data_IF_196740952430
#
_entry.id   IF_196740952430
#
_cell.length_a   1.000
_cell.length_b   1.000
_cell.length_c   1.000
_cell.angle_alpha   90.00
_cell.angle_beta   90.00
_cell.angle_gamma   90.00
#
_symmetry.space_group_name_H-M   'P 1'
#
loop_
_entity.id
_entity.type
_entity.pdbx_description
1 polymer ?
#
# COMPACT_ATOMS: atom_id res chain seq x y z
N UNK A 1 6.70 13.88 -3.61
CA UNK A 1 7.40 15.49 -3.26
C UNK A 1 7.99 16.50 -4.48
N UNK A 2 8.85 15.93 -5.06
CA UNK A 2 9.39 16.51 -6.25
C UNK A 2 8.61 16.24 -7.44
N UNK A 3 7.62 15.69 -7.98
CA UNK A 3 7.15 15.21 -8.93
C UNK A 3 5.89 16.14 -9.15
N UNK A 4 5.46 16.76 -7.80
CA UNK A 4 4.00 17.30 -7.35
C UNK A 4 4.27 18.52 -8.31
N UNK A 5 5.10 19.42 -7.64
CA UNK A 5 5.86 20.56 -7.71
C UNK A 5 5.97 20.65 -8.74
N UNK A 6 6.63 20.00 -9.64
CA UNK A 6 7.05 19.95 -10.79
C UNK A 6 5.86 20.07 -12.08
N UNK A 7 5.02 19.44 -11.66
CA UNK A 7 3.42 20.02 -12.23
C UNK A 7 2.58 20.65 -12.06
N UNK A 8 2.53 21.18 -11.06
CA UNK A 8 2.09 22.94 -10.38
C UNK A 8 2.53 23.67 -11.50
N UNK A 9 4.15 23.97 -11.36
CA UNK A 9 4.70 24.66 -11.87
C UNK A 9 4.10 24.78 -13.65
N UNK A 10 4.37 23.34 -13.95
CA UNK A 10 3.97 23.22 -15.61
C UNK A 10 2.15 24.30 -16.06
N UNK A 11 1.42 23.70 -15.27
CA UNK A 11 0.13 24.23 -15.35
C UNK A 11 -0.16 25.93 -15.08
N UNK A 12 0.87 25.91 -13.87
CA UNK A 12 0.82 27.61 -14.08
C UNK A 12 1.36 28.13 -15.27
N UNK A 13 2.40 27.88 -16.22
CA UNK A 13 3.14 28.04 -17.48
C UNK A 13 1.73 28.13 -18.53
N UNK A 14 1.51 26.79 -18.61
CA UNK A 14 0.32 26.55 -19.71
C UNK A 14 -0.74 28.00 -18.91
N UNK A 15 -1.51 28.17 -18.08
CA UNK A 15 -2.52 29.14 -17.98
C UNK A 15 -2.33 30.52 -17.97
N UNK A 16 -0.86 30.88 -18.27
CA UNK A 16 0.17 32.38 -18.23
C UNK A 16 -0.29 32.42 -20.01
N UNK A 17 0.30 31.10 -20.49
CA UNK A 17 0.49 30.92 -22.17
C UNK A 17 -0.61 31.13 -22.51
N UNK A 18 -1.72 30.26 -22.84
CA UNK A 18 -3.23 30.52 -23.00
C UNK A 18 -3.88 31.71 -22.90
N UNK A 19 -3.59 32.31 -21.77
CA UNK A 19 -4.24 33.74 -21.48
C UNK A 19 -3.58 34.84 -22.31
N UNK A 20 -2.06 34.84 -22.70
CA UNK A 20 -1.54 35.75 -23.42
C UNK A 20 -1.85 35.50 -24.61
N UNK A 21 -2.00 34.12 -24.80
CA UNK A 21 -2.53 33.40 -26.51
C UNK A 21 -4.02 34.13 -26.66
N UNK A 22 -4.54 34.18 -25.69
CA UNK A 22 -6.36 34.74 -26.19
C UNK A 22 -6.20 36.25 -26.39
N UNK A 23 -5.68 36.93 -25.33
CA UNK A 23 -5.78 38.18 -25.31
C UNK A 23 -4.99 38.69 -26.56
N UNK A 24 -3.33 38.28 -27.29
CA UNK A 24 -2.89 38.63 -28.58
C UNK A 24 -4.17 38.20 -29.85
N UNK A 25 -4.50 36.65 -29.59
CA UNK A 25 -5.60 36.57 -30.73
C UNK A 25 -7.04 37.61 -31.06
N UNK A 26 -7.21 37.95 -29.43
CA UNK A 26 -8.27 38.54 -29.44
C UNK A 26 -8.21 40.13 -29.89
N UNK A 27 -7.21 40.83 -29.92
CA UNK A 27 -6.32 41.95 -30.10
C UNK A 27 -6.01 42.07 -31.61
N UNK A 28 -5.28 40.87 -32.01
CA UNK A 28 -5.09 40.87 -33.93
C UNK A 28 -6.42 41.10 -34.52
N UNK A 29 -7.59 39.83 -33.70
CA UNK A 29 -8.97 39.66 -34.62
C UNK A 29 -10.26 40.57 -34.38
N UNK A 30 -9.31 42.15 -33.76
CA UNK A 30 -10.28 43.23 -33.60
C UNK A 30 -11.28 43.36 -32.59
N UNK A 31 -11.70 42.48 -31.73
CA UNK A 31 -12.45 42.14 -30.99
C UNK A 31 -12.60 42.63 -29.50
N UNK A 32 -11.27 43.19 -28.98
CA UNK A 32 -10.94 43.97 -28.04
C UNK A 32 -9.98 45.59 -28.64
N UNK A 33 -10.76 46.05 -29.14
CA UNK A 33 -10.31 47.67 -29.86
C UNK A 33 -9.75 48.55 -28.60
N UNK A 34 -9.38 48.28 -27.80
CA UNK A 34 -8.49 49.00 -27.27
C UNK A 34 -7.35 48.62 -26.58
N UNK A 35 -6.88 48.02 -27.88
CA UNK A 35 -5.05 47.65 -27.17
C UNK A 35 -4.39 48.14 -28.48
N UNK A 36 -3.83 49.01 -27.63
CA UNK A 36 -3.39 49.53 -28.67
C UNK A 36 -2.02 49.09 -29.40
N UNK A 37 -1.47 49.38 -30.99
CA UNK A 37 -0.85 48.21 -31.77
C UNK A 37 0.58 47.95 -30.89
N UNK A 38 1.48 49.16 -30.31
CA UNK A 38 3.05 49.50 -29.74
C UNK A 38 2.77 48.06 -28.79
N UNK A 39 1.58 47.81 -28.03
CA UNK A 39 1.55 46.34 -26.57
C UNK A 39 0.88 45.08 -27.79
N UNK A 40 0.68 45.24 -28.43
CA UNK A 40 0.13 44.13 -29.33
C UNK A 40 0.86 43.35 -30.01
N UNK A 41 2.23 44.24 -30.65
CA UNK A 41 4.15 43.71 -31.13
C UNK A 41 4.75 42.91 -29.54
N UNK A 42 4.29 43.63 -28.58
CA UNK A 42 5.05 43.16 -27.10
C UNK A 42 4.26 41.98 -26.49
N UNK A 43 3.08 42.05 -26.86
CA UNK A 43 2.47 40.48 -26.69
C UNK A 43 2.95 39.29 -27.98
N UNK A 44 2.98 39.63 -28.88
CA UNK A 44 3.53 39.04 -29.88
C UNK A 44 4.69 38.42 -29.86
N UNK A 45 5.57 39.54 -29.63
CA UNK A 45 7.15 39.29 -29.35
C UNK A 45 7.27 38.37 -28.21
N UNK A 46 6.40 38.51 -27.06
CA UNK A 46 6.24 38.11 -25.44
C UNK A 46 6.01 36.11 -26.17
N UNK A 47 4.87 35.98 -26.54
CA UNK A 47 4.62 34.88 -27.40
C UNK A 47 4.99 33.99 -28.21
N UNK A 48 6.05 34.89 -29.04
CA UNK A 48 7.08 33.85 -29.74
C UNK A 48 8.25 33.64 -28.87
N UNK A 49 8.80 34.36 -27.84
CA UNK A 49 9.97 33.81 -27.11
C UNK A 49 9.46 32.96 -26.20
N UNK A 50 8.30 32.84 -25.61
CA UNK A 50 7.62 31.76 -24.95
C UNK A 50 7.50 30.42 -25.85
N UNK A 51 7.26 30.55 -26.82
CA UNK A 51 7.21 29.05 -27.90
C UNK A 51 8.28 28.78 -28.13
N UNK A 52 9.66 29.30 -28.61
CA UNK A 52 10.62 29.02 -29.28
C UNK A 52 11.84 28.42 -27.34
N UNK A 53 11.21 28.96 -26.04
CA UNK A 53 11.97 28.60 -24.75
C UNK A 53 11.26 27.61 -24.59
N UNK A 54 9.77 26.80 -24.73
CA UNK A 54 9.12 25.85 -24.69
C UNK A 54 9.46 24.83 -25.17
N UNK A 55 9.88 25.03 -27.00
CA UNK A 55 10.37 23.76 -28.02
C UNK A 55 11.54 23.21 -27.66
N UNK A 56 12.82 24.87 -27.50
CA UNK A 56 14.39 23.87 -27.01
C UNK A 56 14.00 23.24 -25.46
N UNK A 57 13.38 23.91 -24.63
CA UNK A 57 13.17 23.33 -23.38
C UNK A 57 13.19 21.87 -23.66
N UNK A 58 11.51 21.68 -24.65
CA UNK A 58 11.05 19.95 -24.74
C UNK A 58 12.34 19.34 -25.38
N UNK A 59 12.79 19.92 -26.77
CA UNK A 59 14.28 19.27 -27.18
C UNK A 59 15.12 19.19 -26.05
N UNK A 60 15.19 19.44 -25.07
CA UNK A 60 16.56 19.42 -24.46
C UNK A 60 16.04 18.17 -23.00
N UNK A 61 14.76 18.19 -22.73
CA UNK A 61 14.02 16.85 -22.12
C UNK A 61 13.99 15.85 -22.71
N UNK A 62 13.94 16.06 -24.38
CA UNK A 62 14.11 14.73 -25.03
C UNK A 62 15.35 13.99 -24.51
N UNK A 63 15.46 13.09 -24.06
CA UNK A 63 16.52 12.02 -23.82
C UNK A 63 16.78 11.17 -25.23
N UNK A 64 18.08 11.43 -25.93
CA UNK A 64 18.27 11.21 -27.52
C UNK A 64 19.42 9.87 -27.09
N UNK A 65 19.55 9.86 -25.77
CA UNK A 65 20.99 8.45 -25.19
C UNK A 65 19.87 7.28 -25.42
N UNK A 66 18.92 7.10 -25.58
CA UNK A 66 18.32 6.28 -25.91
C UNK A 66 18.69 5.46 -27.51
N UNK A 67 18.59 6.56 -28.15
CA UNK A 67 18.21 5.94 -29.93
C UNK A 67 19.44 6.85 -30.91
N UNK A 68 20.40 7.41 -30.12
CA UNK A 68 21.34 7.99 -31.39
C UNK A 68 22.78 7.43 -30.69
N UNK A 69 23.26 7.34 -29.56
CA UNK A 69 24.70 7.26 -29.35
C UNK A 69 25.10 5.51 -29.36
N UNK A 70 24.26 4.55 -30.25
CA UNK A 70 24.92 3.39 -30.02
C UNK A 70 24.56 2.70 -31.70
N UNK A 71 24.04 3.40 -32.61
CA UNK A 71 24.51 3.15 -33.97
C UNK A 71 25.13 3.23 -34.97
N UNK A 72 25.43 4.91 -34.71
CA UNK A 72 26.48 5.35 -35.78
C UNK A 72 27.91 4.96 -35.46
N UNK A 73 28.10 5.11 -33.81
CA UNK A 73 29.31 4.58 -33.37
C UNK A 73 29.75 2.95 -33.70
N UNK A 74 28.57 2.20 -33.08
CA UNK A 74 29.38 1.11 -33.46
C UNK A 74 29.21 0.62 -35.38
N UNK A 75 28.58 1.09 -35.90
CA UNK A 75 28.85 1.30 -37.19
C UNK A 75 30.31 1.83 -38.15
N UNK A 76 30.43 2.83 -37.23
CA UNK A 76 31.69 3.77 -37.44
C UNK A 76 32.93 2.92 -37.38
N UNK A 77 32.71 2.33 -35.94
CA UNK A 77 33.62 1.28 -35.55
C UNK A 77 33.61 -0.10 -36.39
N UNK A 78 32.90 -1.03 -36.75
CA UNK A 78 33.01 -1.99 -37.94
C UNK A 78 33.33 -1.27 -39.50
N UNK A 79 32.89 -0.61 -39.49
CA UNK A 79 33.71 0.73 -41.38
C UNK A 79 34.76 1.05 -40.66
N UNK A 80 35.27 1.86 -39.73
CA UNK A 80 36.71 2.03 -39.56
C UNK A 80 37.81 0.79 -39.28
N UNK A 81 37.51 -0.28 -39.25
CA UNK A 81 38.26 -1.65 -39.17
C UNK A 81 38.72 -2.63 -40.45
N UNK A 82 38.15 -2.35 -42.00
CA UNK A 82 37.61 -3.21 -43.20
C UNK A 82 38.98 -3.08 -43.62
N UNK A 83 39.94 -4.55 -44.17
CA UNK A 83 40.78 -4.39 -44.47
C UNK A 83 40.76 -3.55 -45.70
N UNK A 84 41.75 -2.49 -46.23
CA UNK A 84 41.86 -2.24 -47.58
C UNK A 84 41.73 -2.94 -48.88
N UNK A 85 40.96 -3.24 -49.34
CA UNK A 85 40.37 -3.59 -51.06
C UNK A 85 39.27 -4.73 -50.85
N UNK A 86 38.35 -4.46 -49.35
CA UNK A 86 37.16 -5.26 -49.16
C UNK A 86 36.01 -4.86 -50.26
N UNK A 87 35.62 -5.40 -51.03
CA UNK A 87 34.43 -5.34 -51.79
C UNK A 87 33.25 -4.63 -51.91
N UNK A 88 32.58 -4.17 -52.49
CA UNK A 88 31.94 -2.91 -52.05
C UNK A 88 30.28 -3.51 -51.26
N UNK A 89 29.95 -4.94 -52.22
CA UNK A 89 28.99 -5.60 -52.24
C UNK A 89 28.97 -6.50 -50.49
N UNK A 90 30.24 -6.87 -50.35
CA UNK A 90 30.91 -7.52 -48.38
C UNK A 90 30.61 -6.33 -47.84
N UNK A 91 30.63 -5.24 -47.81
CA UNK A 91 30.69 -4.05 -46.91
C UNK A 91 28.84 -3.96 -46.85
N UNK A 92 28.40 -3.77 -47.92
CA UNK A 92 26.81 -3.32 -47.76
C UNK A 92 26.16 -4.73 -46.90
N UNK A 93 26.52 -5.67 -47.34
CA UNK A 93 25.83 -7.10 -46.79
C UNK A 93 26.43 -7.17 -45.25
N UNK A 94 27.40 -6.97 -44.72
CA UNK A 94 28.05 -6.68 -43.43
C UNK A 94 27.16 -5.45 -42.51
N UNK A 95 27.02 -4.51 -43.03
CA UNK A 95 25.86 -3.39 -42.79
C UNK A 95 24.30 -3.86 -42.64
N UNK A 96 24.14 -4.28 -43.55
CA UNK A 96 22.91 -4.89 -43.58
C UNK A 96 22.39 -5.58 -42.45
N UNK A 97 23.75 -7.17 -42.09
CA UNK A 97 23.28 -7.76 -41.04
C UNK A 97 23.57 -7.10 -39.59
N UNK A 98 23.91 -5.89 -39.31
CA UNK A 98 24.80 -5.49 -37.93
C UNK A 98 23.07 -4.59 -38.08
N UNK A 99 22.37 -4.26 -39.30
CA UNK A 99 21.21 -3.47 -38.53
C UNK A 99 20.33 -4.17 -38.56
N UNK A 100 20.11 -5.42 -38.99
CA UNK A 100 19.17 -6.57 -38.60
C UNK A 100 19.26 -6.90 -36.51
N UNK A 101 20.82 -7.34 -37.00
CA UNK A 101 21.27 -7.73 -35.41
C UNK A 101 20.63 -6.48 -34.46
N UNK A 102 21.07 -5.66 -34.59
CA UNK A 102 20.14 -4.03 -34.10
C UNK A 102 18.96 -4.14 -33.55
N UNK A 103 17.73 -4.27 -35.08
CA UNK A 103 16.34 -4.08 -34.86
C UNK A 103 16.09 -5.38 -33.48
N UNK A 104 16.71 -6.41 -34.07
CA UNK A 104 16.56 -8.05 -32.76
C UNK A 104 16.69 -7.36 -31.27
N UNK A 105 17.56 -6.73 -31.00
CA UNK A 105 18.13 -6.19 -29.67
C UNK A 105 17.35 -5.21 -29.13
N UNK A 106 16.40 -4.13 -29.96
CA UNK A 106 15.87 -3.13 -29.87
C UNK A 106 14.16 -4.19 -29.16
N UNK A 107 14.10 -5.17 -29.99
CA UNK A 107 12.72 -5.54 -29.86
C UNK A 107 13.22 -6.65 -28.70
N UNK A 108 14.13 -7.03 -28.37
CA UNK A 108 14.31 -7.91 -26.72
C UNK A 108 14.60 -7.10 -25.56
N UNK A 109 15.02 -5.60 -26.05
CA UNK A 109 14.89 -4.93 -24.96
C UNK A 109 13.28 -4.37 -24.72
N UNK A 110 12.49 -4.03 -25.43
CA UNK A 110 11.04 -3.64 -25.15
C UNK A 110 9.91 -4.75 -24.54
N UNK A 111 10.57 -6.15 -24.90
CA UNK A 111 10.22 -7.02 -24.52
C UNK A 111 10.01 -7.16 -22.82
N UNK A 112 11.80 -6.89 -22.44
CA UNK A 112 12.36 -7.21 -20.91
C UNK A 112 11.87 -5.76 -20.46
N UNK A 113 11.71 -4.15 -20.90
CA UNK A 113 11.13 -3.30 -20.33
C UNK A 113 9.67 -3.34 -20.16
N UNK A 114 8.37 -3.91 -20.80
CA UNK A 114 7.71 -4.98 -20.46
C UNK A 114 7.34 -5.57 -19.39
N UNK A 115 8.13 -6.56 -19.43
CA UNK A 115 8.26 -7.34 -18.21
C UNK A 115 8.31 -6.40 -17.03
N UNK A 116 9.46 -5.38 -16.84
CA UNK A 116 9.91 -4.95 -15.89
C UNK A 116 8.81 -3.71 -15.27
N UNK A 117 8.09 -3.45 -16.21
CA UNK A 117 6.99 -2.41 -15.84
C UNK A 117 5.40 -3.23 -15.10
N UNK A 118 5.30 -4.84 -15.75
CA UNK A 118 4.38 -5.57 -15.25
C UNK A 118 5.17 -6.16 -13.87
N UNK A 119 6.19 -6.09 -13.37
CA UNK A 119 6.73 -6.83 -12.78
C UNK A 119 6.58 -5.69 -11.07
N UNK A 120 6.89 -4.26 -11.53
CA UNK A 120 6.95 -3.29 -11.05
C UNK A 120 5.30 -3.14 -10.42
N UNK A 121 4.21 -3.15 -11.70
CA UNK A 121 2.78 -3.12 -11.01
C UNK A 121 2.60 -4.51 -10.07
N UNK A 122 3.11 -5.33 -10.24
CA UNK A 122 2.57 -6.56 -9.08
C UNK A 122 3.21 -6.28 -8.17
N UNK A 123 4.07 -6.06 -7.68
CA UNK A 123 5.19 -5.10 -6.77
C UNK A 123 4.59 -4.15 -5.62
N UNK A 124 3.75 -3.28 -6.72
CA UNK A 124 2.79 -2.30 -6.32
C UNK A 124 1.40 -2.66 -5.45
N UNK A 125 0.85 -3.80 -6.38
CA UNK A 125 -0.15 -4.52 -5.39
C UNK A 125 -0.16 -5.14 -4.35
N UNK A 126 1.29 -6.07 -4.46
CA UNK A 126 1.59 -6.60 -3.09
C UNK A 126 2.19 -6.08 -1.70
N UNK A 127 2.56 -4.73 -2.12
CA UNK A 127 2.56 -3.60 -0.81
C UNK A 127 1.39 -3.25 0.21
N UNK A 128 0.48 -2.61 -1.32
CA UNK A 128 -1.02 -2.37 -1.05
C UNK A 128 -2.00 -3.28 -0.24
N UNK A 129 -1.65 -4.69 -0.92
CA UNK A 129 -2.11 -5.61 0.01
C UNK A 129 -1.45 -6.12 1.38
N UNK A 130 -0.13 -5.81 1.54
CA UNK A 130 0.58 -5.86 2.96
C UNK A 130 -0.07 -4.68 3.79
N UNK A 131 0.06 -4.12 3.36
CA UNK A 131 -0.75 -2.33 4.22
C UNK A 131 -1.61 -2.81 4.83
N UNK A 132 -2.80 -3.24 3.53
CA UNK A 132 -4.24 -3.32 4.24
C UNK A 132 -4.36 -4.36 4.95
N UNK A 133 -3.73 -5.80 4.97
CA UNK A 133 -3.38 -6.49 6.00
C UNK A 133 -3.10 -6.07 7.10
N UNK A 134 -1.74 -5.22 7.37
CA UNK A 134 -1.64 -4.71 8.57
C UNK A 134 -2.56 -3.96 9.29
N UNK A 135 -3.52 -3.28 8.88
CA UNK A 135 -4.16 -2.05 9.40
C UNK A 135 -5.08 -3.21 9.69
N UNK A 136 -5.56 -4.51 8.60
CA UNK A 136 -6.34 -5.13 9.85
C UNK A 136 -6.03 -6.29 10.76
N UNK A 137 -5.07 -6.43 10.91
CA UNK A 137 -4.23 -6.82 12.16
C UNK A 137 -3.96 -5.83 13.29
N UNK A 138 -4.16 -4.56 13.30
CA UNK A 138 -4.21 -3.85 14.03
C UNK A 138 -5.33 -3.18 14.40
N UNK A 139 -6.43 -3.99 13.82
CA UNK A 139 -7.42 -3.34 14.10
C UNK A 139 -7.88 -4.24 14.94
N UNK A 140 -8.07 -5.83 14.40
CA UNK A 140 -8.22 -6.90 15.21
C UNK A 140 -7.37 -7.30 16.87
N UNK A 141 -6.09 -6.52 17.00
CA UNK A 141 -5.32 -6.47 18.20
C UNK A 141 -6.19 -5.31 18.88
N UNK A 142 -6.78 -4.39 18.53
CA UNK A 142 -7.46 -3.14 19.11
C UNK A 142 -9.08 -3.41 19.73
N UNK A 143 -9.45 -4.42 19.22
CA UNK A 143 -11.26 -5.36 19.24
C UNK A 143 -10.82 -6.74 20.56
N UNK A 144 -9.62 -7.02 20.48
CA UNK A 144 -9.35 -7.77 21.37
C UNK A 144 -9.00 -7.12 22.80
N UNK A 145 -8.15 -6.34 22.64
CA UNK A 145 -7.58 -5.14 23.97
C UNK A 145 -8.92 -4.96 24.59
N UNK A 146 -10.03 -4.16 23.56
CA UNK A 146 -11.10 -3.83 24.18
C UNK A 146 -12.26 -4.03 24.60
N UNK A 147 -11.67 -6.24 24.37
CA UNK A 147 -13.02 -7.32 25.05
C UNK A 147 -12.44 -7.08 26.53
N UNK A 148 -11.02 -6.89 26.49
CA UNK A 148 -10.51 -7.63 27.67
C UNK A 148 -10.90 -6.36 28.23
N UNK A 149 -10.79 -5.34 28.42
CA UNK A 149 -11.12 -4.09 28.72
C UNK A 149 -12.50 -4.01 29.39
N UNK A 150 -13.34 -3.92 28.81
CA UNK A 150 -15.01 -4.32 28.89
C UNK A 150 -15.49 -5.22 29.85
N UNK A 151 -14.61 -6.52 29.70
CA UNK A 151 -14.71 -7.45 30.61
C UNK A 151 -14.15 -6.99 31.79
N UNK A 152 -13.27 -6.62 31.96
CA UNK A 152 -12.53 -5.77 33.52
C UNK A 152 -13.66 -4.54 34.05
N UNK A 153 -13.83 -3.80 33.30
CA UNK A 153 -14.75 -2.98 33.82
C UNK A 153 -16.38 -3.63 34.20
N UNK A 154 -17.08 -4.66 33.31
CA UNK A 154 -18.21 -5.29 33.90
C UNK A 154 -17.92 -5.96 35.30
N UNK A 155 -16.68 -6.68 35.67
CA UNK A 155 -16.24 -7.33 36.77
C UNK A 155 -16.47 -6.71 37.85
N UNK A 156 -16.01 -5.17 38.07
CA UNK A 156 -15.82 -4.30 38.73
C UNK A 156 -17.46 -3.55 39.65
N UNK A 157 -18.22 -3.97 38.41
CA UNK A 157 -19.73 -3.89 38.56
C UNK A 157 -19.86 -5.01 39.87
N UNK A 158 -19.60 -6.19 40.34
CA UNK A 158 -19.94 -6.92 40.93
C UNK A 158 -19.14 -7.03 42.16
N UNK A 159 -20.19 -7.21 43.13
CA UNK A 159 -19.29 -7.37 44.73
C UNK A 159 -17.75 -8.43 44.92
N UNK A 160 -16.86 -7.78 44.91
CA UNK A 160 -15.63 -8.55 45.01
C UNK A 160 -15.04 -8.50 43.55
N UNK A 161 -15.26 -7.39 42.70
CA UNK A 161 -14.78 -7.75 41.41
C UNK A 161 -14.73 -8.90 40.88
N UNK A 162 -15.31 -9.73 40.97
CA UNK A 162 -15.57 -11.02 40.62
C UNK A 162 -16.82 -11.54 39.95
N UNK A 163 -17.15 -11.86 38.81
CA UNK A 163 -18.15 -12.77 37.83
C UNK A 163 -18.25 -14.63 38.35
N UNK A 164 -19.11 -14.73 38.75
CA UNK A 164 -19.26 -16.06 38.78
C UNK A 164 -20.16 -16.21 37.81
N UNK A 165 -19.56 -17.12 36.52
CA UNK A 165 -20.37 -17.19 35.55
C UNK A 165 -21.43 -18.76 35.16
N UNK A 166 -21.44 -18.89 36.94
CA UNK A 166 -22.77 -20.43 36.62
C UNK A 166 -23.93 -19.54 37.03
N UNK A 167 -23.91 -18.53 38.26
CA UNK A 167 -25.01 -17.80 38.92
C UNK A 167 -25.27 -16.92 37.93
N UNK A 168 -26.73 -16.65 37.95
CA UNK A 168 -27.49 -15.89 37.34
C UNK A 168 -27.09 -15.42 36.13
N UNK A 169 -27.06 -16.80 34.87
CA UNK A 169 -26.49 -16.37 33.52
C UNK A 169 -27.45 -15.78 32.93
N UNK A 170 -28.61 -15.44 32.88
CA UNK A 170 -29.60 -15.01 31.95
C UNK A 170 -29.02 -12.90 32.34
N UNK A 171 -28.65 -12.51 32.82
CA UNK A 171 -28.32 -11.41 33.22
C UNK A 171 -26.95 -11.06 32.76
N UNK A 172 -26.05 -12.34 32.23
CA UNK A 172 -24.57 -12.07 32.03
C UNK A 172 -24.33 -12.12 30.38
N UNK A 173 -25.20 -11.97 29.54
CA UNK A 173 -25.32 -12.39 28.33
C UNK A 173 -24.22 -11.62 27.88
N UNK A 174 -23.70 -10.05 27.91
CA UNK A 174 -23.06 -9.40 27.46
C UNK A 174 -21.76 -9.83 27.83
N UNK A 175 -20.98 -10.94 29.23
CA UNK A 175 -20.31 -11.64 29.74
C UNK A 175 -20.05 -12.76 28.57
N UNK A 176 -20.96 -13.25 28.38
CA UNK A 176 -20.27 -14.48 27.76
C UNK A 176 -20.26 -14.26 26.13
N UNK A 177 -20.93 -13.03 25.59
CA UNK A 177 -20.72 -12.89 24.34
C UNK A 177 -19.06 -11.68 24.32
N UNK A 178 -18.36 -11.42 25.04
CA UNK A 178 -17.12 -11.18 25.19
C UNK A 178 -16.39 -12.11 25.80
N UNK A 179 -16.30 -13.19 26.28
CA UNK A 179 -15.86 -14.05 26.79
C UNK A 179 -15.38 -15.15 25.29
N UNK A 180 -16.73 -15.23 24.60
CA UNK A 180 -16.73 -15.84 23.22
C UNK A 180 -15.83 -15.53 22.32
N UNK A 181 -15.80 -14.15 22.20
CA UNK A 181 -15.12 -13.70 21.29
C UNK A 181 -13.61 -13.71 21.74
N UNK A 182 -13.12 -13.35 22.81
CA UNK A 182 -11.48 -13.58 23.87
C UNK A 182 -11.20 -15.08 23.62
N UNK A 183 -11.70 -15.82 23.37
CA UNK A 183 -11.93 -17.33 23.34
C UNK A 183 -12.04 -17.84 21.82
N UNK A 184 -12.49 -17.12 20.88
CA UNK A 184 -12.26 -17.40 19.68
C UNK A 184 -11.28 -16.55 18.90
N UNK A 185 -11.03 -15.32 19.30
CA UNK A 185 -9.19 -14.76 19.27
C UNK A 185 -8.21 -15.47 19.81
N UNK A 186 -8.42 -16.36 20.78
CA UNK A 186 -6.95 -17.07 21.53
C UNK A 186 -7.24 -18.49 21.19
N UNK A 187 -8.39 -19.16 19.84
CA UNK A 187 -8.08 -20.46 19.45
C UNK A 187 -9.25 -21.16 20.51
N UNK A 188 -9.71 -21.34 21.56
CA UNK A 188 -10.56 -22.44 22.34
C UNK A 188 -11.79 -22.33 21.77
N UNK A 189 -12.25 -21.70 20.50
CA UNK A 189 -13.60 -21.55 20.31
C UNK A 189 -13.53 -21.34 18.55
N UNK A 190 -13.84 -22.16 17.51
CA UNK A 190 -14.12 -21.88 16.30
C UNK A 190 -14.67 -21.08 15.63
N UNK A 191 -14.94 -20.28 14.31
CA UNK A 191 -15.50 -19.26 14.16
C UNK A 191 -17.00 -19.77 13.29
N UNK A 192 -17.34 -21.00 13.62
CA UNK A 192 -18.69 -21.91 13.13
C UNK A 192 -18.92 -22.48 14.64
N UNK A 193 -18.68 -22.46 15.81
CA UNK A 193 -19.17 -22.86 16.67
C UNK A 193 -20.32 -22.29 17.46
N UNK A 194 -21.12 -23.09 17.84
CA UNK A 194 -22.42 -22.32 18.73
C UNK A 194 -21.75 -21.50 20.36
N UNK A 195 -21.81 -20.41 20.05
CA UNK A 195 -21.98 -20.11 21.38
C UNK A 195 -23.33 -19.86 22.86
N UNK A 196 -23.13 -21.04 22.69
CA UNK A 196 -23.82 -21.27 24.80
C UNK A 196 -23.30 -21.00 25.95
N UNK A 197 -23.76 -20.33 26.27
CA UNK A 197 -23.15 -19.71 27.56
C UNK A 197 -22.64 -21.43 27.82
N UNK A 198 -23.64 -22.22 28.08
CA UNK A 198 -22.51 -23.35 28.82
C UNK A 198 -21.18 -24.15 28.33
N UNK A 199 -21.29 -23.72 26.74
CA UNK A 199 -20.35 -24.14 26.13
C UNK A 199 -19.19 -23.20 26.39
N UNK A 200 -19.44 -21.66 26.30
CA UNK A 200 -18.24 -20.86 27.01
C UNK A 200 -17.90 -21.18 28.50
N UNK A 201 -18.70 -21.55 29.00
CA UNK A 201 -18.39 -21.76 30.44
C UNK A 201 -17.39 -23.06 30.59
N UNK A 202 -17.84 -23.84 29.70
CA UNK A 202 -16.44 -25.12 29.81
C UNK A 202 -15.05 -24.83 28.96
N UNK A 203 -15.50 -23.49 27.83
CA UNK A 203 -14.51 -23.42 27.52
C UNK A 203 -13.48 -22.75 28.38
N UNK A 204 -14.16 -21.79 29.12
CA UNK A 204 -13.46 -20.70 30.67
C UNK A 204 -12.84 -22.20 31.18
N UNK A 205 -13.60 -22.85 32.20
CA UNK A 205 -12.84 -24.25 33.10
C UNK A 205 -11.70 -24.77 32.22
N UNK A 206 -11.63 -24.99 30.85
CA UNK A 206 -10.69 -25.78 30.88
C UNK A 206 -9.55 -24.67 30.53
N UNK A 207 -9.63 -23.64 29.76
CA UNK A 207 -8.85 -22.39 30.00
C UNK A 207 -7.86 -21.86 31.67
N UNK A 208 -8.92 -22.07 32.38
CA UNK A 208 -8.13 -21.91 33.87
C UNK A 208 -7.54 -23.54 34.27
N UNK A 209 -7.83 -24.20 34.02
CA UNK A 209 -7.00 -25.23 34.51
C UNK A 209 -5.77 -25.40 33.60
N UNK A 210 -5.66 -24.78 32.80
CA UNK A 210 -4.85 -25.59 31.76
C UNK A 210 -4.07 -23.96 31.87
N UNK A 211 -4.26 -23.40 32.89
CA UNK A 211 -3.27 -21.61 33.36
C UNK A 211 -3.51 -22.24 34.58
N UNK A 212 -3.24 -23.20 35.30
CA UNK A 212 -3.05 -23.43 36.64
C UNK A 212 -3.78 -22.86 37.75
N UNK A 213 -4.88 -22.19 37.36
CA UNK A 213 -6.22 -21.45 38.72
C UNK A 213 -7.14 -22.19 38.57
N UNK A 214 -7.05 -23.48 39.06
CA UNK A 214 -8.32 -23.98 39.94
C UNK A 214 -8.78 -23.25 41.09
N UNK A 215 -8.18 -22.54 41.58
CA UNK A 215 -8.50 -21.68 42.81
C UNK A 215 -10.12 -20.94 42.68
N UNK A 216 -10.03 -20.84 40.99
CA UNK A 216 -11.34 -19.97 40.07
C UNK A 216 -12.62 -20.68 40.42
N UNK A 217 -12.19 -22.14 40.60
CA UNK A 217 -13.20 -23.51 40.35
C UNK A 217 -13.93 -23.78 41.18
N UNK A 218 -14.87 -24.47 42.08
CA UNK A 218 -14.71 -24.65 43.19
C UNK A 218 -15.62 -26.13 42.69
N UNK A 219 -16.00 -27.08 42.56
CA UNK A 219 -16.89 -28.41 42.74
C UNK A 219 -17.07 -28.61 44.08
N UNK A 220 -18.83 -28.84 43.73
CA UNK A 220 -19.58 -29.44 44.70
C UNK A 220 -19.34 -30.57 45.29
N UNK A 221 -20.18 -32.02 46.17
CA UNK A 221 -19.72 -32.99 46.94
C UNK A 221 -20.11 -33.89 45.35
N UNK A 222 -20.84 -34.06 44.43
CA UNK A 222 -21.48 -34.31 43.54
C UNK A 222 -20.33 -34.06 42.36
N UNK A 223 -19.23 -33.13 42.29
CA UNK A 223 -18.26 -33.44 41.31
C UNK A 223 -19.13 -32.17 40.26
N UNK A 224 -19.78 -31.55 40.48
CA UNK A 224 -20.01 -30.54 39.57
C UNK A 224 -19.75 -29.10 39.80
N UNK A 225 -19.14 -28.19 38.90
CA UNK A 225 -18.87 -26.78 39.41
C UNK A 225 -19.88 -26.18 40.27
N UNK A 226 -19.96 -25.72 41.18
CA UNK A 226 -20.87 -24.29 41.46
C UNK A 226 -20.39 -22.90 41.50
N UNK A 227 -19.18 -23.10 41.11
CA UNK A 227 -18.34 -21.73 41.23
C UNK A 227 -17.83 -21.37 39.84
N UNK A 228 -17.63 -20.80 39.06
CA UNK A 228 -17.02 -20.28 38.15
C UNK A 228 -16.43 -19.11 38.20
N UNK A 229 -15.43 -18.76 38.64
CA UNK A 229 -15.04 -16.96 38.85
C UNK A 229 -14.05 -16.50 37.94
N UNK A 230 -14.68 -15.79 37.31
CA UNK A 230 -13.61 -14.40 36.12
C UNK A 230 -13.23 -13.06 37.29
N UNK A 231 -11.81 -13.02 37.33
CA UNK A 231 -11.40 -11.91 37.96
C UNK A 231 -10.41 -11.46 37.34
N UNK A 232 -9.80 -10.41 37.95
CA UNK A 232 -9.16 -9.24 37.25
C UNK A 232 -7.41 -9.97 36.85
N UNK A 233 -7.47 -11.03 37.43
CA UNK A 233 -6.37 -11.68 37.31
C UNK A 233 -6.76 -12.52 35.84
N UNK A 234 -7.95 -13.46 35.99
CA UNK A 234 -8.14 -13.68 34.75
C UNK A 234 -8.13 -12.79 33.03
N UNK A 235 -8.32 -11.68 33.58
CA UNK A 235 -8.16 -10.27 32.78
C UNK A 235 -6.44 -10.54 31.98
N UNK A 236 -5.79 -10.28 33.12
CA UNK A 236 -4.24 -10.13 32.93
C UNK A 236 -4.44 -11.33 31.80
N UNK A 237 -4.68 -12.54 32.56
CA UNK A 237 -3.96 -13.64 31.60
C UNK A 237 -3.82 -13.64 30.18
N UNK A 238 -5.42 -13.31 29.78
CA UNK A 238 -6.20 -12.99 28.23
C UNK A 238 -5.30 -12.65 27.32
N UNK A 239 -5.05 -11.64 27.85
CA UNK A 239 -3.82 -10.50 27.66
C UNK A 239 -2.32 -10.44 27.14
N UNK A 240 -1.39 -11.75 28.26
CA UNK A 240 -0.32 -12.57 28.23
C UNK A 240 -0.29 -13.71 26.86
N UNK A 241 -1.78 -14.17 27.13
CA UNK A 241 -1.88 -15.40 26.08
C UNK A 241 -1.80 -14.91 24.61
N UNK A 242 -2.64 -14.02 24.73
CA UNK A 242 -2.49 -13.31 23.23
C UNK A 242 -1.07 -12.69 23.04
N UNK A 243 -1.00 -12.17 23.69
CA UNK A 243 0.76 -11.32 23.22
C UNK A 243 1.82 -12.59 23.13
N UNK A 244 1.35 -13.79 23.96
CA UNK A 244 2.47 -14.83 23.70
C UNK A 244 2.39 -15.46 22.61
N UNK A 245 0.86 -15.45 22.01
CA UNK A 245 0.61 -16.26 20.56
C UNK A 245 1.03 -15.60 19.46
N UNK A 246 0.56 -14.00 19.31
CA UNK A 246 0.72 -13.07 18.34
C UNK A 246 2.56 -12.54 18.51
N UNK A 247 3.37 -12.13 19.25
CA UNK A 247 4.18 -12.12 19.49
C UNK A 247 5.33 -12.49 20.35
N UNK A 248 5.47 -13.41 19.93
CA UNK A 248 6.24 -15.08 21.02
C UNK A 248 7.97 -14.23 21.17
N UNK A 249 8.44 -13.93 21.98
CA UNK A 249 9.63 -13.68 22.68
C UNK A 249 10.52 -14.97 22.00
N UNK A 250 11.05 -13.72 21.01
CA UNK A 250 12.00 -14.94 20.29
C UNK A 250 13.48 -15.88 22.21
N UNK A 251 13.56 -17.03 22.23
CA UNK A 251 14.47 -17.45 22.99
C UNK A 251 15.48 -17.95 21.90
#
# INVERSE_FOLDING_TARGET
>A
MATDQLNIVFYIFIGIFSITAILTFLGITGVIKSIQPKHLNALFAGLILEVVSAVIFTYKQIDFSCQTENVVDRLGSQVANWPDGTDLDQKIVTLQAALVQGKVKAEEVAQLEGERDQLKGNLATCQESQSNTNTELTTLDKVFYSNVIKLRIISEKFRGRTINLIWDQANKAEVYQILGQIFLDLGYVGPNDELSHDFIIAKYIKFANESGWEYLLKKNEAGDYNQVLLDEYATTIFLRKYLNQKYPLKN
#
